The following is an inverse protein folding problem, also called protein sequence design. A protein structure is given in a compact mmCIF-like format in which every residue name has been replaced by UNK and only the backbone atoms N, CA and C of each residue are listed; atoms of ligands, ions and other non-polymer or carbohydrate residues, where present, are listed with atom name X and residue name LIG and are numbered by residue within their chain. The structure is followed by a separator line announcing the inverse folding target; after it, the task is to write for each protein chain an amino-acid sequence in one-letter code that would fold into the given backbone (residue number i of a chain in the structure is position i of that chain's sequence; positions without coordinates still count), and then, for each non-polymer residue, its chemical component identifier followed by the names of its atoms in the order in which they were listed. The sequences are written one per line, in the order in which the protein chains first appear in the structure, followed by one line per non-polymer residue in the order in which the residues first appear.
data_IF_823745352347
#
_entry.id   IF_823745352347
#
_cell.length_a   1.000
_cell.length_b   1.000
_cell.length_c   1.000
_cell.angle_alpha   90.00
_cell.angle_beta   90.00
_cell.angle_gamma   90.00
#
_symmetry.space_group_name_H-M   'P 1'
#
loop_
_entity.id
_entity.type
_entity.pdbx_description
1 polymer ?
#
# COMPACT_ATOMS: atom_id res chain seq x y z
N UNK A 1 110.47 -49.13 8.66
CA UNK A 1 109.48 -49.07 8.02
C UNK A 1 108.61 -48.35 9.34
N UNK A 2 108.48 -49.14 10.55
CA UNK A 2 107.71 -48.16 11.62
C UNK A 2 107.42 -46.71 11.91
N UNK A 3 109.06 -45.90 12.10
CA UNK A 3 108.77 -44.44 11.78
C UNK A 3 108.24 -43.41 10.69
N UNK A 4 108.50 -43.94 9.40
CA UNK A 4 107.74 -43.61 8.43
C UNK A 4 106.09 -43.70 7.89
N UNK A 5 105.79 -44.55 8.52
CA UNK A 5 104.02 -44.83 8.86
C UNK A 5 103.86 -44.09 9.99
N UNK A 6 104.76 -44.09 10.90
CA UNK A 6 104.45 -43.22 12.22
C UNK A 6 103.82 -41.86 11.59
N UNK A 7 104.74 -41.17 11.43
CA UNK A 7 104.80 -39.81 10.40
C UNK A 7 103.78 -39.66 9.48
N UNK A 8 103.89 -40.11 8.36
CA UNK A 8 102.77 -40.64 7.14
C UNK A 8 100.77 -40.65 8.42
N UNK A 9 100.89 -41.27 8.91
CA UNK A 9 99.94 -41.09 10.01
C UNK A 9 99.55 -39.86 10.93
N UNK A 10 100.54 -39.21 11.79
CA UNK A 10 100.37 -37.93 11.95
C UNK A 10 100.38 -36.89 10.91
N UNK A 11 100.78 -37.02 9.83
CA UNK A 11 100.69 -36.32 8.67
C UNK A 11 98.95 -35.86 8.14
N UNK A 12 98.50 -37.21 7.74
CA UNK A 12 97.05 -37.70 7.61
C UNK A 12 96.24 -37.37 8.66
N UNK A 13 96.69 -37.54 9.94
CA UNK A 13 95.70 -36.66 10.98
C UNK A 13 95.56 -35.41 11.72
N UNK A 14 96.99 -34.83 11.03
CA UNK A 14 96.44 -33.40 10.90
C UNK A 14 95.92 -32.47 9.84
N UNK A 15 95.81 -33.02 8.79
CA UNK A 15 95.54 -33.13 7.32
C UNK A 15 93.68 -33.00 7.63
N UNK A 16 93.35 -34.40 8.45
CA UNK A 16 91.67 -34.77 8.71
C UNK A 16 91.69 -33.71 9.89
N UNK A 17 92.39 -33.46 10.99
CA UNK A 17 91.79 -32.56 11.81
C UNK A 17 91.75 -30.97 11.22
N UNK A 18 92.29 -30.49 10.74
CA UNK A 18 92.39 -29.46 9.57
C UNK A 18 91.16 -29.19 8.73
N UNK A 19 90.81 -30.48 8.05
CA UNK A 19 89.45 -30.54 7.36
C UNK A 19 88.13 -30.78 7.80
N UNK A 20 87.97 -31.32 8.41
CA UNK A 20 86.99 -31.62 9.48
C UNK A 20 85.63 -30.41 9.93
N UNK A 21 86.85 -29.27 10.67
CA UNK A 21 86.32 -27.66 10.91
C UNK A 21 85.18 -27.33 9.66
N UNK A 22 86.42 -27.16 8.87
CA UNK A 22 85.72 -26.43 7.10
C UNK A 22 84.84 -27.20 6.70
N UNK A 23 84.38 -28.68 6.59
CA UNK A 23 83.36 -29.70 6.77
C UNK A 23 82.11 -28.86 7.27
N UNK A 24 82.56 -29.16 8.45
CA UNK A 24 81.41 -28.74 9.76
C UNK A 24 80.93 -27.45 9.02
N UNK A 25 81.61 -26.75 9.40
CA UNK A 25 81.58 -25.62 8.60
C UNK A 25 80.46 -25.09 7.31
N UNK A 26 81.29 -25.53 6.36
CA UNK A 26 80.57 -25.57 5.08
C UNK A 26 79.02 -26.47 5.03
N UNK A 27 78.99 -27.35 5.95
CA UNK A 27 77.80 -28.01 6.16
C UNK A 27 76.33 -27.13 7.19
N UNK A 28 77.10 -26.11 7.94
CA UNK A 28 75.82 -25.49 8.34
C UNK A 28 75.79 -24.48 7.87
N UNK A 29 76.72 -23.64 6.81
CA UNK A 29 75.88 -22.91 6.51
C UNK A 29 75.08 -23.35 4.57
N UNK A 30 75.62 -24.62 4.27
CA UNK A 30 74.43 -25.64 3.70
C UNK A 30 73.03 -25.49 4.11
N UNK A 31 73.06 -26.15 5.39
CA UNK A 31 71.54 -25.78 6.72
C UNK A 31 71.29 -24.89 6.42
N UNK A 32 71.89 -23.79 6.66
CA UNK A 32 71.34 -22.15 6.65
C UNK A 32 70.23 -21.78 5.53
N UNK A 33 71.28 -22.00 4.38
CA UNK A 33 70.65 -21.73 3.08
C UNK A 33 69.56 -22.89 3.09
N UNK A 34 69.81 -24.19 2.99
CA UNK A 34 68.42 -24.97 2.88
C UNK A 34 67.22 -24.50 3.38
N UNK A 35 67.46 -24.00 5.07
CA UNK A 35 66.23 -23.43 5.92
C UNK A 35 65.51 -21.68 5.43
N UNK A 36 66.49 -21.11 4.58
CA UNK A 36 66.30 -20.29 3.81
C UNK A 36 65.65 -20.04 2.67
N UNK A 37 66.15 -21.26 1.89
CA UNK A 37 64.91 -21.63 0.48
C UNK A 37 63.79 -22.33 1.14
N UNK A 38 63.49 -22.55 2.19
CA UNK A 38 62.23 -23.29 2.67
C UNK A 38 61.06 -22.52 3.02
N UNK A 39 61.45 -21.58 4.10
CA UNK A 39 60.87 -20.63 4.03
C UNK A 39 60.54 -19.43 3.00
N UNK A 40 61.45 -19.29 2.06
CA UNK A 40 61.46 -18.22 0.91
C UNK A 40 60.23 -19.22 0.09
N UNK A 41 60.60 -20.53 0.07
CA UNK A 41 59.46 -21.47 -0.64
C UNK A 41 58.16 -21.43 -0.02
N UNK A 42 57.82 -21.42 1.24
CA UNK A 42 56.53 -21.38 2.07
C UNK A 42 56.19 -20.10 1.84
N UNK A 43 56.61 -18.69 2.52
CA UNK A 43 56.08 -17.37 1.54
C UNK A 43 55.90 -17.60 0.12
N UNK A 44 56.25 -17.96 -0.74
CA UNK A 44 55.84 -17.92 -2.02
C UNK A 44 54.52 -19.18 -2.25
N UNK A 45 54.55 -20.14 -1.81
CA UNK A 45 52.97 -21.29 -1.22
C UNK A 45 52.01 -20.26 -0.67
N UNK A 46 52.16 -19.81 0.19
CA UNK A 46 51.23 -18.82 0.89
C UNK A 46 50.87 -17.36 0.25
N UNK A 47 51.54 -16.68 -0.22
CA UNK A 47 50.93 -15.87 -1.37
C UNK A 47 50.63 -16.30 -2.75
N UNK A 48 50.79 -17.64 -2.89
CA UNK A 48 50.46 -17.75 -3.99
C UNK A 48 49.05 -18.34 -3.88
N UNK A 49 48.64 -19.33 -2.77
CA UNK A 49 47.49 -19.50 -2.16
C UNK A 49 46.68 -18.32 -2.05
N UNK A 50 46.86 -17.31 -1.31
CA UNK A 50 45.97 -16.34 -1.19
C UNK A 50 45.32 -15.18 -2.31
N UNK A 51 46.79 -15.15 -3.23
CA UNK A 51 46.20 -14.77 -4.70
C UNK A 51 45.31 -15.47 -5.56
N UNK A 52 45.43 -17.21 -5.46
CA UNK A 52 44.38 -17.89 -5.97
C UNK A 52 42.95 -17.62 -5.14
N UNK A 53 42.71 -17.08 -3.91
CA UNK A 53 42.20 -16.91 -2.84
C UNK A 53 41.29 -16.00 -3.62
N UNK A 54 41.97 -14.77 -3.58
CA UNK A 54 41.96 -13.30 -4.35
C UNK A 54 41.23 -13.46 -5.49
N UNK A 55 41.83 -14.45 -6.64
CA UNK A 55 41.08 -14.72 -7.73
C UNK A 55 39.69 -15.24 -7.49
N UNK A 56 39.39 -16.06 -7.02
CA UNK A 56 37.96 -16.63 -7.15
C UNK A 56 36.89 -15.47 -6.39
N UNK A 57 37.40 -15.13 -5.25
CA UNK A 57 36.87 -14.12 -5.01
C UNK A 57 36.07 -13.06 -6.01
N UNK A 58 37.22 -12.44 -6.70
CA UNK A 58 37.06 -11.69 -7.97
C UNK A 58 35.88 -12.45 -8.58
N UNK A 59 36.36 -13.33 -9.59
CA UNK A 59 35.45 -14.44 -10.28
C UNK A 59 33.65 -14.21 -9.78
N UNK A 60 33.94 -14.50 -8.48
CA UNK A 60 32.53 -14.79 -7.91
C UNK A 60 31.81 -13.16 -7.83
N UNK A 61 32.55 -11.83 -7.49
CA UNK A 61 32.12 -10.34 -7.51
C UNK A 61 31.68 -10.29 -8.86
N UNK A 62 32.53 -10.99 -10.00
CA UNK A 62 32.47 -10.25 -11.45
C UNK A 62 31.08 -11.16 -12.04
N UNK A 63 30.48 -12.65 -11.32
CA UNK A 63 29.67 -13.06 -11.66
C UNK A 63 28.85 -12.33 -11.29
N UNK A 64 28.37 -11.71 -9.78
CA UNK A 64 27.42 -11.29 -9.39
C UNK A 64 26.87 -9.63 -9.93
N UNK A 65 27.86 -9.03 -10.12
CA UNK A 65 28.09 -7.54 -10.89
C UNK A 65 27.33 -8.31 -12.35
N UNK A 66 27.63 -9.36 -12.93
CA UNK A 66 26.82 -9.52 -14.09
C UNK A 66 25.67 -10.14 -13.53
N UNK A 67 25.14 -10.92 -12.89
CA UNK A 67 23.72 -10.92 -12.83
C UNK A 67 22.89 -9.76 -12.61
N UNK A 68 23.36 -8.85 -11.35
CA UNK A 68 23.11 -7.47 -11.16
C UNK A 68 22.53 -6.88 -12.39
N UNK A 69 23.47 -6.85 -13.41
CA UNK A 69 23.75 -6.16 -14.56
C UNK A 69 22.44 -6.07 -15.71
N UNK A 70 22.16 -7.71 -15.75
CA UNK A 70 21.29 -8.45 -16.20
C UNK A 70 20.23 -8.00 -15.98
N UNK A 71 20.10 -8.09 -14.77
CA UNK A 71 18.48 -7.79 -14.04
C UNK A 71 18.21 -6.73 -14.09
N UNK A 72 18.93 -5.80 -14.01
CA UNK A 72 19.16 -4.23 -13.98
C UNK A 72 18.56 -3.70 -15.52
N UNK A 73 19.22 -4.58 -16.61
CA UNK A 73 18.35 -4.47 -18.30
C UNK A 73 17.00 -4.89 -18.33
N UNK A 74 17.07 -6.14 -17.97
CA UNK A 74 15.40 -6.50 -17.71
C UNK A 74 14.48 -5.81 -17.31
N UNK A 75 14.55 -5.30 -16.18
CA UNK A 75 13.95 -4.21 -15.15
C UNK A 75 13.29 -2.61 -16.37
N UNK A 76 15.27 -2.38 -16.82
CA UNK A 76 14.87 -1.22 -17.64
C UNK A 76 13.78 -1.48 -19.00
N UNK A 77 14.24 -2.75 -19.49
CA UNK A 77 13.25 -3.11 -20.69
C UNK A 77 11.73 -3.33 -20.25
N UNK A 78 11.36 -3.70 -19.29
CA UNK A 78 10.05 -3.93 -19.02
C UNK A 78 9.77 -2.51 -18.59
N UNK A 79 10.49 -1.65 -18.17
CA UNK A 79 9.52 0.16 -17.95
C UNK A 79 9.71 0.47 -19.48
N UNK A 80 10.54 0.45 -19.88
CA UNK A 80 10.22 0.61 -21.87
C UNK A 80 9.49 0.43 -22.37
N UNK A 81 8.78 -1.19 -22.35
CA UNK A 81 7.22 -1.79 -22.73
C UNK A 81 6.22 -1.16 -21.89
N UNK A 82 6.46 -0.82 -20.74
CA UNK A 82 5.41 -0.44 -19.94
C UNK A 82 5.06 1.48 -20.41
N UNK A 83 5.67 2.09 -20.63
CA UNK A 83 5.73 3.36 -21.36
C UNK A 83 5.33 3.11 -22.50
N UNK A 84 5.65 1.98 -23.55
CA UNK A 84 4.79 1.97 -24.63
C UNK A 84 3.94 2.02 -24.54
N UNK A 85 3.53 0.85 -23.73
CA UNK A 85 1.82 0.58 -23.45
C UNK A 85 1.27 2.20 -23.00
N UNK A 86 1.43 2.71 -22.21
CA UNK A 86 0.71 3.94 -21.21
C UNK A 86 0.92 4.79 -22.68
N UNK A 87 2.07 5.02 -23.41
CA UNK A 87 1.38 6.06 -24.70
C UNK A 87 0.35 5.76 -25.42
N UNK A 88 0.70 4.56 -25.61
CA UNK A 88 -0.74 3.84 -26.69
C UNK A 88 -1.96 3.99 -25.83
N UNK A 89 -2.37 3.69 -24.44
CA UNK A 89 -3.29 4.15 -23.88
C UNK A 89 -3.70 5.49 -23.75
N UNK A 90 -2.75 6.18 -23.95
CA UNK A 90 -3.10 7.83 -24.01
C UNK A 90 -3.17 8.09 -25.18
N UNK A 91 -3.00 7.86 -26.40
CA UNK A 91 -3.33 8.13 -27.58
C UNK A 91 -4.78 7.53 -27.96
N UNK A 92 -5.43 6.29 -27.12
CA UNK A 92 -6.33 5.99 -27.15
C UNK A 92 -7.53 6.91 -26.33
N UNK A 93 -6.87 7.33 -25.50
CA UNK A 93 -8.03 8.61 -24.47
C UNK A 93 -7.96 9.65 -25.22
N UNK A 94 -7.38 10.20 -26.28
CA UNK A 94 -7.25 11.39 -26.78
C UNK A 94 -8.28 11.27 -27.64
N UNK A 95 -7.93 9.92 -28.45
CA UNK A 95 -8.97 9.70 -29.83
C UNK A 95 -10.40 9.37 -29.18
N UNK A 96 -10.61 8.90 -28.27
CA UNK A 96 -12.04 8.71 -27.71
C UNK A 96 -12.61 10.33 -27.13
N UNK A 97 -11.67 10.93 -26.64
CA UNK A 97 -12.35 12.45 -25.91
C UNK A 97 -12.51 13.55 -26.98
N UNK A 98 -11.80 13.32 -28.66
CA UNK A 98 -12.35 13.64 -29.95
C UNK A 98 -13.52 13.14 -30.28
N UNK A 99 -13.75 11.83 -29.93
CA UNK A 99 -14.74 11.07 -30.46
C UNK A 99 -15.80 11.83 -29.70
N UNK A 100 -16.25 11.84 -28.48
CA UNK A 100 -17.29 12.38 -27.16
C UNK A 100 -17.27 13.77 -27.69
N UNK A 101 -16.57 15.00 -27.88
CA UNK A 101 -16.33 16.16 -28.88
C UNK A 101 -17.65 16.18 -29.67
N UNK A 102 -17.28 15.04 -30.55
CA UNK A 102 -18.04 15.31 -31.90
C UNK A 102 -19.35 15.07 -31.59
N UNK A 103 -19.73 13.90 -31.16
CA UNK A 103 -20.70 13.09 -30.28
C UNK A 103 -22.20 14.70 -29.91
N UNK A 104 -20.77 14.86 -28.47
CA UNK A 104 -21.59 16.37 -28.02
C UNK A 104 -22.00 17.41 -28.94
N UNK A 105 -21.19 18.25 -30.23
CA UNK A 105 -21.57 18.84 -30.98
C UNK A 105 -22.58 18.17 -31.73
N UNK A 106 -23.02 17.14 -32.24
CA UNK A 106 -23.60 16.72 -32.93
C UNK A 106 -25.43 16.55 -32.10
N UNK A 107 -25.76 16.45 -31.13
CA UNK A 107 -26.59 15.92 -30.02
C UNK A 107 -27.21 17.68 -29.99
N UNK A 108 -26.41 18.82 -29.75
CA UNK A 108 -26.67 20.06 -29.66
C UNK A 108 -26.82 20.55 -30.47
N UNK A 109 -26.33 19.79 -31.58
CA UNK A 109 -26.97 20.62 -33.31
C UNK A 109 -28.53 19.90 -33.56
N UNK A 110 -28.58 18.93 -33.13
CA UNK A 110 -29.95 18.06 -33.10
C UNK A 110 -31.12 18.38 -32.30
N UNK A 111 -30.70 19.28 -30.98
CA UNK A 111 -31.58 19.85 -29.97
C UNK A 111 -32.31 21.30 -30.64
N UNK A 112 -30.91 21.73 -30.85
CA UNK A 112 -31.30 23.15 -31.58
C UNK A 112 -32.03 22.77 -32.80
N UNK A 113 -32.19 21.42 -33.57
CA UNK A 113 -32.96 21.93 -35.02
C UNK A 113 -34.29 21.07 -34.31
N UNK A 114 -34.53 20.43 -33.66
CA UNK A 114 -36.09 20.57 -32.28
C UNK A 114 -36.72 21.91 -32.16
N UNK A 115 -35.35 22.07 -31.45
CA UNK A 115 -36.23 23.69 -30.97
C UNK A 115 -36.79 24.62 -31.89
N UNK A 116 -35.96 24.30 -33.31
CA UNK A 116 -36.32 25.37 -33.99
C UNK A 116 -37.80 24.98 -35.18
N UNK A 117 -37.98 23.69 -35.15
CA UNK A 117 -39.07 22.95 -35.57
C UNK A 117 -39.86 23.01 -34.71
N UNK A 118 -40.14 23.47 -33.33
CA UNK A 118 -41.09 23.57 -32.63
C UNK A 118 -41.38 25.09 -32.85
N UNK A 119 -40.56 26.03 -33.08
CA UNK A 119 -41.09 27.55 -32.66
C UNK A 119 -41.57 27.52 -34.53
N UNK A 120 -41.48 27.01 -35.17
CA UNK A 120 -41.67 26.55 -36.68
C UNK A 120 -43.00 26.81 -36.39
N UNK A 121 -43.50 25.22 -35.41
CA UNK A 121 -44.81 25.09 -35.93
C UNK A 121 -45.85 25.62 -34.78
N UNK A 122 -45.39 26.68 -33.64
CA UNK A 122 -45.58 27.64 -32.89
C UNK A 122 -46.07 29.23 -33.74
N UNK A 123 -45.42 29.38 -34.77
CA UNK A 123 -44.86 30.51 -35.55
C UNK A 123 -46.22 30.30 -36.51
N UNK A 124 -46.95 29.22 -37.22
CA UNK A 124 -47.93 28.73 -37.94
C UNK A 124 -49.28 28.74 -37.16
N UNK A 125 -49.28 28.05 -36.14
CA UNK A 125 -50.42 28.08 -35.25
C UNK A 125 -50.95 29.64 -34.62
N UNK A 126 -50.03 30.54 -34.75
CA UNK A 126 -49.85 32.17 -33.97
C UNK A 126 -50.73 32.65 -35.09
N UNK A 127 -49.62 32.18 -36.79
CA UNK A 127 -50.25 32.93 -37.75
C UNK A 127 -51.54 32.43 -37.96
N UNK A 128 -52.62 31.20 -38.32
CA UNK A 128 -53.63 30.82 -38.39
C UNK A 128 -54.76 31.64 -37.32
N UNK A 129 -54.09 32.02 -36.11
CA UNK A 129 -55.14 32.39 -34.84
C UNK A 129 -55.34 34.01 -35.20
N UNK A 130 -54.07 35.04 -35.99
CA UNK A 130 -53.94 35.92 -36.52
C UNK A 130 -55.29 36.49 -37.73
N UNK A 131 -55.25 35.22 -38.55
CA UNK A 131 -56.16 35.04 -39.65
C UNK A 131 -57.54 35.08 -39.01
N UNK A 132 -57.85 33.76 -38.32
CA UNK A 132 -59.36 33.82 -37.83
C UNK A 132 -60.08 34.94 -36.64
N UNK A 133 -59.06 35.96 -35.82
CA UNK A 133 -58.98 37.16 -35.88
C UNK A 133 -59.66 37.87 -36.29
N UNK A 134 -58.67 37.75 -37.59
CA UNK A 134 -58.76 38.84 -39.00
C UNK A 134 -60.30 38.49 -39.40
N UNK A 135 -60.75 38.08 -39.47
CA UNK A 135 -62.02 36.82 -40.43
C UNK A 135 -62.99 36.92 -39.50
N UNK A 136 -62.97 37.22 -37.98
CA UNK A 136 -64.25 37.73 -36.93
C UNK A 136 -63.87 39.03 -37.63
N UNK A 137 -62.70 39.77 -37.18
CA UNK A 137 -62.75 41.51 -37.60
C UNK A 137 -63.92 41.75 -38.39
N UNK A 138 -63.45 41.15 -40.02
CA UNK A 138 -64.16 41.09 -41.03
C UNK A 138 -65.90 41.05 -40.98
N UNK A 139 -66.20 40.18 -40.35
CA UNK A 139 -67.98 39.39 -39.87
C UNK A 139 -68.10 40.26 -39.15
N UNK A 140 -67.43 41.12 -38.07
CA UNK A 140 -68.01 42.03 -37.06
C UNK A 140 -68.34 43.37 -38.11
N UNK A 141 -67.59 43.77 -38.97
CA UNK A 141 -67.93 45.10 -39.70
C UNK A 141 -69.36 44.97 -40.97
N UNK A 142 -69.55 43.74 -41.25
CA UNK A 142 -70.71 43.19 -41.97
C UNK A 142 -71.84 43.75 -41.47
N UNK A 143 -71.66 43.03 -39.58
CA UNK A 143 -72.80 42.86 -39.15
C UNK A 143 -73.67 44.18 -38.47
N UNK A 144 -73.10 45.22 -38.73
CA UNK A 144 -73.50 46.45 -38.11
C UNK A 144 -74.58 46.63 -38.81
N UNK A 145 -75.56 46.49 -39.82
CA UNK A 145 -76.46 47.05 -41.24
C UNK A 145 -77.46 46.14 -41.41
N UNK A 146 -77.66 45.14 -40.14
CA UNK A 146 -79.15 44.21 -40.36
C UNK A 146 -79.69 44.15 -38.75
N UNK A 147 -80.44 45.01 -38.20
CA UNK A 147 -81.47 44.67 -37.48
C UNK A 147 -83.21 44.73 -37.88
N UNK A 148 -83.09 43.48 -38.72
CA UNK A 148 -84.35 43.45 -38.96
C UNK A 148 -85.31 42.03 -38.20
N UNK A 149 -86.34 42.77 -37.63
CA UNK A 149 -86.71 41.87 -36.15
C UNK A 149 -86.76 40.25 -36.49
N UNK A 150 -86.77 39.79 -37.63
CA UNK A 150 -86.68 37.99 -37.85
C UNK A 150 -85.14 37.81 -37.51
N UNK A 151 -84.47 38.73 -38.01
CA UNK A 151 -83.00 38.47 -37.46
C UNK A 151 -82.32 39.09 -35.80
N UNK A 152 -83.33 39.47 -35.12
CA UNK A 152 -83.47 40.08 -33.98
C UNK A 152 -84.05 38.49 -33.27
N UNK A 153 -85.22 37.96 -33.54
CA UNK A 153 -85.51 36.61 -33.29
C UNK A 153 -85.04 35.39 -33.32
N UNK A 154 -84.05 35.40 -35.00
CA UNK A 154 -82.99 34.46 -34.64
C UNK A 154 -81.77 34.52 -34.24
N UNK A 155 -80.97 36.18 -33.65
CA UNK A 155 -80.35 35.75 -32.70
C UNK A 155 -80.80 35.84 -31.33
N UNK A 156 -81.68 36.13 -30.86
CA UNK A 156 -82.83 36.15 -29.42
C UNK A 156 -82.44 34.05 -29.60
N UNK A 157 -82.35 33.61 -30.47
CA UNK A 157 -82.64 32.06 -30.40
C UNK A 157 -81.33 31.71 -29.96
N UNK A 158 -80.62 32.21 -31.11
CA UNK A 158 -79.31 31.50 -31.39
C UNK A 158 -78.19 32.87 -30.00
N UNK A 159 -78.57 33.54 -29.70
CA UNK A 159 -78.58 33.98 -27.90
C UNK A 159 -78.93 32.82 -27.13
N UNK A 160 -79.98 33.08 -26.91
CA UNK A 160 -80.93 32.03 -25.75
C UNK A 160 -79.79 30.18 -26.01
N UNK A 161 -79.28 30.06 -27.29
CA UNK A 161 -78.19 28.43 -27.93
C UNK A 161 -76.89 28.34 -26.86
N UNK A 162 -76.72 30.09 -27.62
CA UNK A 162 -75.28 30.75 -26.93
C UNK A 162 -75.43 31.08 -25.34
N UNK A 163 -76.26 30.97 -24.70
CA UNK A 163 -76.50 31.43 -23.22
C UNK A 163 -76.15 29.91 -22.79
N UNK A 164 -76.83 29.15 -23.23
CA UNK A 164 -76.34 27.74 -22.73
C UNK A 164 -75.26 27.19 -22.97
N UNK A 165 -74.76 27.09 -24.23
CA UNK A 165 -73.12 27.03 -24.35
C UNK A 165 -72.53 27.61 -23.72
N UNK A 166 -72.65 29.25 -23.23
CA UNK A 166 -72.06 29.53 -21.99
C UNK A 166 -72.08 29.36 -20.72
N UNK A 167 -73.29 28.46 -20.41
CA UNK A 167 -73.85 28.14 -18.92
C UNK A 167 -72.81 26.69 -18.73
N UNK A 168 -72.66 25.85 -19.98
CA UNK A 168 -72.12 24.97 -20.05
C UNK A 168 -70.05 25.16 -19.99
N UNK A 169 -70.04 25.79 -20.56
CA UNK A 169 -68.29 26.34 -20.87
C UNK A 169 -68.40 26.47 -19.20
N UNK A 170 -68.92 27.58 -18.57
CA UNK A 170 -69.35 27.95 -17.32
C UNK A 170 -68.73 26.67 -15.84
N UNK A 171 -69.74 25.85 -16.15
CA UNK A 171 -69.46 24.24 -15.56
C UNK A 171 -68.61 23.62 -15.51
N UNK A 172 -68.23 23.42 -17.27
CA UNK A 172 -66.48 22.93 -17.26
C UNK A 172 -65.24 23.57 -16.78
N UNK A 173 -65.57 24.97 -16.66
CA UNK A 173 -64.59 25.98 -16.29
C UNK A 173 -64.65 25.84 -14.88
N UNK A 174 -65.63 25.74 -13.66
CA UNK A 174 -65.85 25.25 -12.35
C UNK A 174 -65.34 24.23 -12.28
N UNK A 175 -65.53 23.10 -13.21
CA UNK A 175 -64.84 21.41 -12.90
C UNK A 175 -63.41 21.87 -13.20
N UNK A 176 -62.96 22.70 -13.75
CA UNK A 176 -61.62 22.41 -13.95
C UNK A 176 -60.60 23.07 -13.06
N UNK A 177 -61.54 24.53 -12.56
CA UNK A 177 -60.46 24.79 -11.37
C UNK A 177 -60.88 24.27 -10.00
N UNK A 178 -61.77 23.36 -10.08
CA UNK A 178 -61.90 22.71 -8.56
C UNK A 178 -60.97 21.11 -8.94
N UNK A 179 -60.75 21.07 -9.93
CA UNK A 179 -59.72 20.12 -10.45
C UNK A 179 -58.37 20.30 -9.73
N UNK A 180 -57.76 21.76 -10.69
CA UNK A 180 -57.06 22.37 -10.36
C UNK A 180 -56.34 22.56 -8.57
N UNK A 181 -57.29 22.95 -7.74
CA UNK A 181 -57.42 23.08 -6.26
C UNK A 181 -57.07 21.83 -5.81
N UNK A 182 -57.70 20.72 -5.98
CA UNK A 182 -57.63 19.40 -6.17
C UNK A 182 -56.05 19.21 -6.00
N UNK A 183 -55.56 19.42 -7.29
CA UNK A 183 -54.27 18.86 -7.44
C UNK A 183 -53.63 19.60 -6.20
N UNK A 184 -53.29 21.08 -6.54
CA UNK A 184 -52.34 22.09 -5.69
C UNK A 184 -52.69 21.57 -4.09
N UNK A 185 -54.02 20.95 -3.49
CA UNK A 185 -54.40 19.97 -1.92
C UNK A 185 -53.61 19.28 -1.81
N UNK A 186 -52.99 18.33 -2.72
CA UNK A 186 -52.72 16.72 -2.93
C UNK A 186 -51.25 17.04 -2.78
N UNK A 187 -50.69 18.04 -3.78
CA UNK A 187 -48.99 18.35 -4.00
C UNK A 187 -48.35 18.86 -2.29
N UNK A 188 -49.53 19.69 -2.02
CA UNK A 188 -49.43 20.21 -0.80
C UNK A 188 -49.09 19.65 0.63
N UNK A 189 -50.63 18.88 0.52
CA UNK A 189 -50.70 16.96 1.12
C UNK A 189 -49.27 16.10 1.34
N UNK A 190 -48.68 16.20 0.56
CA UNK A 190 -47.58 15.36 0.22
C UNK A 190 -46.30 16.17 0.73
N UNK A 191 -46.08 17.34 0.89
CA UNK A 191 -45.36 18.24 1.85
C UNK A 191 -45.67 17.61 3.70
N UNK A 192 -46.49 16.68 3.71
CA UNK A 192 -46.77 16.78 5.27
C UNK A 192 -46.45 15.37 6.22
N UNK A 193 -45.68 14.88 5.39
CA UNK A 193 -44.61 14.02 5.69
C UNK A 193 -42.99 14.77 6.68
N UNK A 194 -43.17 15.04 7.60
CA UNK A 194 -42.03 15.54 7.93
C UNK A 194 -41.73 17.07 8.14
N UNK A 195 -42.81 17.99 8.48
CA UNK A 195 -42.54 19.06 9.28
C UNK A 195 -43.47 19.49 10.65
N UNK A 196 -42.87 18.88 11.44
CA UNK A 196 -43.29 19.04 12.67
C UNK A 196 -42.62 20.55 13.61
N UNK A 197 -43.31 21.73 13.13
CA UNK A 197 -43.34 22.57 13.90
C UNK A 197 -44.33 23.72 13.78
N UNK A 198 -45.03 24.13 14.23
CA UNK A 198 -46.46 25.46 14.33
C UNK A 198 -45.67 26.51 13.82
N UNK A 199 -45.95 27.04 13.37
CA UNK A 199 -46.82 28.60 13.81
C UNK A 199 -48.10 28.54 12.73
N UNK A 200 -49.05 28.92 13.42
CA UNK A 200 -50.27 30.23 13.19
C UNK A 200 -50.08 30.62 11.75
N UNK A 201 -50.70 30.16 11.21
CA UNK A 201 -51.69 31.15 10.05
C UNK A 201 -52.60 30.80 9.42
N UNK A 202 -53.64 31.15 10.18
CA UNK A 202 -55.30 30.63 9.85
C UNK A 202 -55.80 32.16 9.23
N UNK A 203 -55.53 32.31 8.14
CA UNK A 203 -56.45 33.12 7.11
C UNK A 203 -56.96 32.15 6.33
N UNK A 204 -58.43 31.86 7.10
CA UNK A 204 -59.77 31.83 6.32
C UNK A 204 -59.73 32.42 5.27
N UNK A 205 -60.40 31.66 4.03
CA UNK A 205 -60.50 31.56 2.76
C UNK A 205 -60.81 30.57 2.06
N UNK A 206 -62.21 30.10 3.06
CA UNK A 206 -63.18 28.64 2.32
C UNK A 206 -63.98 29.89 1.91
N UNK A 207 -64.11 30.46 0.61
CA UNK A 207 -65.06 30.61 0.29
C UNK A 207 -65.70 29.75 -0.56
N UNK A 208 -66.14 29.20 -0.10
CA UNK A 208 -67.48 28.27 -0.77
C UNK A 208 -68.12 29.10 -1.97
N UNK A 209 -67.47 28.94 -3.01
CA UNK A 209 -68.28 29.34 -4.41
C UNK A 209 -68.81 27.77 -5.01
N UNK A 210 -69.88 27.24 -3.99
CA UNK A 210 -71.16 26.33 -4.08
C UNK A 210 -71.55 25.82 -5.97
N UNK A 211 -71.37 27.09 -6.86
CA UNK A 211 -71.75 27.72 -7.93
C UNK A 211 -71.00 28.22 -8.75
N UNK A 212 -71.05 27.57 -9.55
CA UNK A 212 -70.27 28.40 -11.12
C UNK A 212 -70.35 29.44 -11.31
N UNK A 213 -71.78 30.27 -10.77
CA UNK A 213 -71.74 32.07 -10.74
C UNK A 213 -71.07 32.65 -10.56
N UNK A 214 -70.24 31.96 -9.16
CA UNK A 214 -69.16 33.06 -7.93
C UNK A 214 -67.73 32.53 -8.34
N UNK A 215 -67.16 32.49 -9.21
CA UNK A 215 -65.91 31.94 -9.57
C UNK A 215 -65.68 32.97 -10.42
N UNK A 216 -64.31 34.12 -9.39
CA UNK A 216 -63.89 35.38 -9.47
C UNK A 216 -62.96 35.67 -10.71
N UNK A 217 -63.04 36.52 -11.63
CA UNK A 217 -62.64 36.60 -12.73
C UNK A 217 -60.96 36.27 -12.52
N UNK A 218 -59.52 35.23 -12.73
CA UNK A 218 -58.58 35.36 -12.27
C UNK A 218 -58.55 34.08 -10.98
N UNK A 219 -59.18 33.75 -10.58
CA UNK A 219 -59.13 32.89 -9.83
C UNK A 219 -58.69 31.23 -10.27
N UNK A 220 -58.81 30.64 -11.15
CA UNK A 220 -58.23 30.02 -12.05
C UNK A 220 -56.52 30.06 -12.70
N UNK A 221 -56.64 31.52 -12.95
CA UNK A 221 -55.57 31.65 -13.29
C UNK A 221 -54.33 31.50 -12.24
N UNK A 222 -54.91 31.84 -10.69
CA UNK A 222 -54.01 32.15 -10.45
C UNK A 222 -53.75 30.32 -8.90
N UNK A 223 -54.85 29.81 -9.08
CA UNK A 223 -54.69 28.35 -8.88
C UNK A 223 -53.89 27.89 -9.77
N UNK A 224 -53.56 27.96 -10.99
CA UNK A 224 -52.53 27.52 -11.92
C UNK A 224 -51.11 27.63 -11.91
N UNK A 225 -51.29 29.45 -11.58
CA UNK A 225 -49.86 29.43 -10.82
C UNK A 225 -48.80 28.77 -9.59
N UNK A 226 -50.21 28.67 -8.91
CA UNK A 226 -49.87 27.72 -7.70
C UNK A 226 -49.52 26.39 -7.78
N UNK A 227 -50.17 26.18 -8.81
CA UNK A 227 -49.88 24.68 -9.82
C UNK A 227 -48.15 24.34 -9.63
N UNK A 228 -48.15 25.53 -10.79
CA UNK A 228 -47.11 25.31 -11.41
C UNK A 228 -45.49 25.93 -10.42
N UNK A 229 -46.12 26.79 -9.57
CA UNK A 229 -45.21 26.35 -7.65
C UNK A 229 -45.13 25.70 -7.57
N UNK A 230 -45.92 24.98 -6.99
CA UNK A 230 -45.68 23.43 -6.37
C UNK A 230 -44.90 22.43 -7.06
N UNK A 231 -45.18 22.49 -8.08
CA UNK A 231 -45.03 21.35 -9.45
C UNK A 231 -43.13 21.73 -9.16
N UNK A 232 -42.55 23.05 -9.42
CA UNK A 232 -41.25 23.35 -9.73
C UNK A 232 -40.13 23.15 -8.06
N UNK A 233 -40.96 23.86 -7.02
CA UNK A 233 -40.38 22.99 -5.59
C UNK A 233 -40.42 21.80 -5.25
N UNK A 234 -41.05 20.40 -6.20
CA UNK A 234 -40.92 19.09 -5.88
C UNK A 234 -39.77 18.77 -6.34
N UNK A 235 -39.65 19.14 -7.82
CA UNK A 235 -39.21 19.13 -8.35
C UNK A 235 -37.25 19.55 -7.95
N UNK A 236 -37.16 20.67 -7.66
CA UNK A 236 -35.74 21.35 -6.99
C UNK A 236 -35.52 20.37 -5.65
N UNK A 237 -36.80 20.30 -4.99
CA UNK A 237 -37.04 18.91 -3.90
C UNK A 237 -35.71 18.04 -4.32
N UNK A 238 -36.40 17.11 -5.27
CA UNK A 238 -35.65 16.03 -5.71
C UNK A 238 -34.17 16.22 -5.89
N UNK A 239 -34.11 17.04 -7.03
CA UNK A 239 -32.63 17.45 -7.23
C UNK A 239 -31.76 17.27 -6.03
N UNK A 240 -32.52 18.48 -5.07
CA UNK A 240 -31.73 18.69 -3.82
C UNK A 240 -31.33 17.14 -3.29
N UNK A 241 -32.35 16.24 -2.80
CA UNK A 241 -31.98 15.23 -2.41
C UNK A 241 -30.76 13.96 -3.01
N UNK A 242 -31.27 14.15 -4.24
CA UNK A 242 -30.45 13.33 -5.29
C UNK A 242 -28.99 13.88 -4.91
N UNK A 243 -28.62 15.13 -5.15
CA UNK A 243 -27.46 16.04 -4.70
C UNK A 243 -26.39 15.54 -3.76
N UNK A 244 -27.69 15.78 -2.39
CA UNK A 244 -27.28 15.42 -0.77
C UNK A 244 -26.62 13.99 -0.87
N UNK A 245 -27.49 12.78 -1.31
CA UNK A 245 -27.27 11.39 -1.81
C UNK A 245 -26.16 11.24 -2.46
N UNK A 246 -25.83 12.16 -3.69
CA UNK A 246 -24.53 12.29 -4.32
C UNK A 246 -23.46 12.11 -3.36
N UNK A 247 -23.42 13.44 -2.62
CA UNK A 247 -22.27 13.59 -1.94
C UNK A 247 -22.14 12.84 -0.59
N UNK A 248 -22.96 12.18 -0.33
CA UNK A 248 -22.71 11.06 1.00
C UNK A 248 -22.59 9.96 0.42
N UNK A 249 -22.75 9.29 -0.78
CA UNK A 249 -22.26 8.26 -1.33
C UNK A 249 -20.96 8.48 -2.04
N UNK A 250 -20.98 9.72 -2.42
CA UNK A 250 -19.06 10.23 -2.49
C UNK A 250 -17.77 9.96 -1.45
N UNK A 251 -18.48 10.63 -0.31
CA UNK A 251 -17.95 10.67 1.38
C UNK A 251 -17.60 9.16 1.92
N UNK A 252 -18.79 8.39 1.98
CA UNK A 252 -18.50 7.08 2.22
C UNK A 252 -17.85 6.39 1.47
N UNK A 253 -17.88 5.98 0.06
CA UNK A 253 -17.08 5.73 -1.07
C UNK A 253 -15.16 6.03 -0.89
N UNK A 254 -14.89 7.44 0.00
CA UNK A 254 -13.76 7.92 -0.15
C UNK A 254 -13.22 7.11 1.52
N UNK A 255 -14.66 6.81 2.64
CA UNK A 255 -14.16 6.72 3.87
C UNK A 255 -13.85 5.32 3.47
N UNK A 256 -14.42 4.36 2.65
CA UNK A 256 -14.58 2.60 2.19
C UNK A 256 -12.76 2.97 1.74
N UNK A 257 -12.76 3.41 1.37
CA UNK A 257 -11.36 3.49 0.07
C UNK A 257 -10.23 3.91 0.79
N UNK A 258 -10.29 4.54 2.45
CA UNK A 258 -9.44 5.20 3.25
C UNK A 258 -8.96 3.96 3.97
N UNK A 259 -10.16 3.18 4.35
CA UNK A 259 -10.27 1.97 5.23
C UNK A 259 -9.42 0.52 4.41
N UNK A 260 -9.95 0.53 2.96
CA UNK A 260 -9.35 -0.57 2.53
C UNK A 260 -7.62 -0.14 2.39
N UNK A 261 -6.82 1.01 2.06
CA UNK A 261 -5.90 1.47 1.61
C UNK A 261 -4.84 0.89 3.08
N UNK A 262 -5.69 1.04 4.37
CA UNK A 262 -5.01 1.29 5.94
C UNK A 262 -5.12 -0.33 6.11
N UNK A 263 -5.85 -1.33 5.43
CA UNK A 263 -6.18 -2.75 5.78
C UNK A 263 -4.72 -3.08 4.95
N UNK A 264 -4.62 -2.70 3.38
CA UNK A 264 -3.43 -3.04 2.50
C UNK A 264 -1.92 -2.77 3.18
N UNK A 265 -1.81 -1.53 3.56
CA UNK A 265 -0.61 -1.18 4.48
C UNK A 265 -0.34 -2.06 5.93
N UNK A 266 -1.31 -2.25 6.61
CA UNK A 266 -1.69 -2.88 7.94
C UNK A 266 -0.82 -4.37 7.42
N UNK A 267 -1.42 -5.28 6.53
CA UNK A 267 -0.95 -6.70 5.90
C UNK A 267 0.51 -6.50 5.54
N UNK A 268 0.58 -5.46 4.70
CA UNK A 268 2.32 -5.55 4.58
C UNK A 268 3.03 -5.28 5.38
N UNK A 269 2.61 -4.54 6.38
CA UNK A 269 3.81 -4.40 7.88
C UNK A 269 3.49 -5.69 8.51
N UNK A 270 2.70 -6.18 8.59
CA UNK A 270 2.46 -8.06 9.07
C UNK A 270 3.59 -8.60 8.78
N UNK A 271 3.41 -8.63 7.18
CA UNK A 271 4.53 -9.39 6.48
C UNK A 271 5.63 -9.14 6.69
N UNK A 272 6.49 -7.66 6.73
CA UNK A 272 7.44 -7.56 6.91
C UNK A 272 7.62 -7.62 8.30
N UNK A 273 7.00 -7.79 9.37
CA UNK A 273 7.37 -8.07 10.65
C UNK A 273 7.33 -9.64 10.58
N UNK A 274 6.86 -10.61 9.73
CA UNK A 274 7.13 -11.81 9.95
C UNK A 274 8.55 -12.25 9.39
N UNK A 275 8.88 -11.77 8.38
CA UNK A 275 10.01 -11.84 7.42
C UNK A 275 11.09 -10.86 8.59
N UNK A 276 10.86 -10.66 9.02
CA UNK A 276 12.23 -9.87 10.22
C UNK A 276 12.29 -11.18 11.06
N UNK A 277 11.08 -11.57 12.27
CA UNK A 277 10.76 -12.79 12.83
C UNK A 277 11.76 -14.40 12.24
N UNK A 278 11.27 -14.74 10.78
CA UNK A 278 12.05 -15.86 10.37
C UNK A 278 13.47 -15.27 10.12
N UNK A 279 13.57 -14.38 9.97
CA UNK A 279 15.25 -14.40 9.52
C UNK A 279 16.07 -13.94 10.94
N UNK A 280 15.34 -13.80 12.15
CA UNK A 280 15.77 -13.24 13.30
C UNK A 280 15.95 -14.86 13.69
N UNK A 281 14.97 -16.04 13.26
CA UNK A 281 14.81 -17.16 14.00
C UNK A 281 15.94 -18.16 12.58
N UNK A 282 15.97 -17.65 11.74
CA UNK A 282 17.21 -18.09 11.19
C UNK A 282 18.75 -18.04 11.42
N UNK A 283 18.97 -16.55 11.79
CA UNK A 283 20.58 -16.42 12.69
C UNK A 283 20.44 -17.03 13.95
N UNK A 284 19.30 -17.02 14.73
CA UNK A 284 19.44 -18.03 16.41
C UNK A 284 20.05 -19.42 15.76
N UNK A 285 19.46 -19.91 15.05
CA UNK A 285 19.50 -21.15 14.88
C UNK A 285 20.82 -21.47 14.13
N UNK A 286 21.68 -20.67 13.11
CA UNK A 286 22.80 -20.55 12.64
C UNK A 286 24.33 -20.49 14.06
N UNK A 287 23.66 -19.32 14.80
CA UNK A 287 24.40 -19.42 15.61
C UNK A 287 24.28 -20.69 17.22
N UNK A 288 23.33 -20.89 17.48
CA UNK A 288 23.69 -22.20 17.67
C UNK A 288 24.20 -23.31 17.19
N UNK A 289 24.43 -23.39 15.97
CA UNK A 289 24.86 -24.28 15.47
C UNK A 289 26.31 -24.28 15.68
N UNK A 290 26.66 -23.28 15.39
CA UNK A 290 28.10 -22.42 15.40
C UNK A 290 28.53 -22.64 16.84
N UNK A 291 28.19 -22.55 17.75
CA UNK A 291 28.55 -22.84 19.22
C UNK A 291 28.75 -24.23 19.10
N UNK A 292 27.68 -25.11 18.62
CA UNK A 292 27.34 -26.51 19.14
C UNK A 292 28.97 -27.04 18.27
N UNK A 293 29.16 -26.60 17.31
CA UNK A 293 30.63 -26.78 16.18
C UNK A 293 31.62 -26.68 17.42
N UNK A 294 31.54 -24.99 17.73
CA UNK A 294 32.61 -24.54 18.44
C UNK A 294 32.92 -25.39 20.02
N UNK A 295 31.93 -25.82 20.08
CA UNK A 295 32.25 -26.60 21.44
C UNK A 295 32.57 -28.15 21.32
N UNK A 296 32.12 -28.66 20.07
CA UNK A 296 32.65 -29.94 20.08
C UNK A 296 34.03 -29.99 19.33
N UNK A 297 34.94 -29.09 18.95
CA UNK A 297 36.18 -28.43 18.50
C UNK A 297 37.53 -28.45 19.93
N UNK A 298 36.54 -27.86 20.95
CA UNK A 298 37.33 -27.69 21.88
C UNK A 298 37.13 -28.58 22.99
N UNK A 299 36.12 -30.09 22.83
CA UNK A 299 36.26 -31.06 23.43
C UNK A 299 37.03 -31.70 22.48
N UNK A 300 37.50 -31.91 21.72
CA UNK A 300 38.82 -32.75 20.64
C UNK A 300 39.69 -32.41 20.73
N UNK A 301 39.72 -30.78 21.17
CA UNK A 301 41.55 -30.69 21.13
C UNK A 301 41.44 -30.53 22.49
N UNK A 302 40.48 -30.85 23.96
CA UNK A 302 40.83 -31.27 25.38
C UNK A 302 41.53 -32.98 25.16
N UNK A 303 40.53 -33.53 24.84
CA UNK A 303 40.52 -34.81 24.44
C UNK A 303 42.29 -35.24 24.02
N UNK A 304 42.76 -34.17 23.02
CA UNK A 304 44.26 -34.24 22.08
C UNK A 304 45.14 -34.03 23.27
N UNK A 305 44.54 -33.07 24.46
CA UNK A 305 45.49 -32.42 25.15
C UNK A 305 46.06 -33.21 25.92
N UNK A 306 44.99 -34.55 26.70
CA UNK A 306 45.01 -35.07 27.25
C UNK A 306 45.73 -36.40 27.42
N UNK A 307 45.60 -36.76 26.02
CA UNK A 307 46.13 -37.98 25.27
C UNK A 307 47.79 -37.57 24.96
N UNK A 308 47.83 -36.46 24.47
CA UNK A 308 49.57 -36.16 24.66
C UNK A 308 50.64 -35.44 26.28
N UNK A 309 49.23 -35.42 27.19
CA UNK A 309 50.06 -35.50 28.61
C UNK A 309 50.18 -36.78 29.08
N UNK A 310 49.36 -37.73 28.47
CA UNK A 310 49.70 -39.23 29.03
C UNK A 310 50.85 -39.94 28.01
N UNK A 311 51.24 -39.55 26.95
CA UNK A 311 52.30 -39.84 26.37
C UNK A 311 53.64 -39.31 26.66
N UNK A 312 53.63 -37.69 27.08
CA UNK A 312 54.62 -37.13 27.94
C UNK A 312 54.83 -37.91 29.63
N UNK A 313 53.69 -38.22 30.00
CA UNK A 313 54.22 -38.95 31.46
C UNK A 313 54.55 -40.05 31.16
N UNK A 314 53.69 -41.07 29.73
CA UNK A 314 54.53 -42.58 29.81
C UNK A 314 56.24 -42.44 29.49
N UNK A 315 56.35 -41.14 28.29
CA UNK A 315 58.00 -41.57 28.32
C UNK A 315 58.62 -40.95 29.33
N UNK A 316 58.48 -40.28 30.11
CA UNK A 316 59.50 -39.95 31.39
C UNK A 316 59.31 -40.67 32.64
N UNK A 317 58.42 -41.80 32.70
CA UNK A 317 58.02 -42.92 33.22
C UNK A 317 59.41 -43.67 32.73
N UNK A 318 59.62 -44.03 31.52
CA UNK A 318 59.65 -45.06 30.78
C UNK A 318 61.38 -44.79 30.57
N UNK A 319 61.38 -43.34 30.65
CA UNK A 319 63.19 -43.32 30.97
C UNK A 319 64.10 -43.00 31.99
N UNK A 320 63.26 -42.86 33.42
CA UNK A 320 63.45 -42.42 34.54
C UNK A 320 63.02 -43.71 35.88
N UNK A 321 62.97 -45.06 35.24
CA UNK A 321 62.48 -46.15 36.19
C UNK A 321 62.91 -46.52 37.05
N UNK A 322 64.21 -46.06 37.22
CA UNK A 322 65.05 -46.36 38.73
C UNK A 322 65.04 -45.37 39.71
N UNK A 323 64.58 -43.74 39.08
CA UNK A 323 64.49 -42.70 39.87
C UNK A 323 62.63 -42.57 40.45
N UNK A 324 62.74 -43.05 39.68
CA UNK A 324 60.76 -43.01 40.13
C UNK A 324 60.19 -43.87 41.06
N UNK A 325 60.84 -45.35 40.19
CA UNK A 325 60.83 -46.48 41.61
C UNK A 325 61.31 -45.90 42.96
N UNK A 326 62.23 -45.11 43.24
CA UNK A 326 62.72 -44.83 44.35
C UNK A 326 61.93 -43.97 45.25
N UNK A 327 61.54 -42.76 44.27
CA UNK A 327 60.61 -42.26 44.53
C UNK A 327 59.19 -42.73 45.07
N UNK A 328 58.45 -43.29 44.50
CA UNK A 328 57.25 -44.19 44.72
C UNK A 328 57.59 -45.18 45.77
N UNK A 329 58.75 -46.08 46.27
CA UNK A 329 58.84 -46.65 47.50
C UNK A 329 58.59 -45.29 48.53
N UNK A 330 59.47 -44.51 48.64
CA UNK A 330 59.41 -43.53 49.59
C UNK A 330 58.22 -42.58 49.75
N UNK A 331 57.05 -42.74 48.83
CA UNK A 331 55.74 -42.09 49.36
C UNK A 331 55.50 -43.31 49.82
N UNK A 332 55.11 -44.58 49.61
CA UNK A 332 54.54 -45.70 49.96
C UNK A 332 54.68 -46.05 51.58
N UNK A 333 55.97 -45.88 52.06
CA UNK A 333 56.55 -46.13 53.57
C UNK A 333 55.54 -45.13 54.63
N UNK A 334 54.79 -44.68 54.35
CA UNK A 334 54.15 -43.51 55.33
C UNK A 334 52.31 -43.56 55.03
N UNK A 335 51.70 -44.55 55.91
CA UNK A 335 50.39 -45.01 55.90
C UNK A 335 50.44 -44.95 57.77
N UNK A 336 50.47 -43.95 58.70
CA UNK A 336 48.62 -44.30 59.57
C UNK A 336 48.30 -43.42 60.39
N UNK A 337 47.24 -42.77 60.22
CA UNK A 337 46.38 -42.00 61.46
C UNK A 337 46.65 -41.15 62.27
N UNK A 338 45.67 -39.78 62.19
CA UNK A 338 44.35 -40.10 63.43
C UNK A 338 43.53 -38.43 62.79
N UNK A 339 42.47 -38.77 62.36
CA UNK A 339 41.17 -38.55 63.11
C UNK A 339 40.49 -37.28 63.06
N UNK A 340 39.45 -37.14 63.02
CA UNK A 340 38.51 -36.26 63.29
C UNK A 340 38.35 -34.93 63.39
N UNK A 341 37.42 -34.28 62.57
CA UNK A 341 36.71 -33.29 63.28
C UNK A 341 35.67 -32.55 62.11
N UNK A 342 33.91 -32.18 61.99
CA UNK A 342 33.19 -32.93 60.88
C UNK A 342 33.26 -30.87 60.99
N UNK A 343 31.56 -30.42 59.86
CA UNK A 343 31.45 -30.28 58.71
C UNK A 343 30.73 -28.99 58.76
N UNK A 344 31.20 -28.72 57.21
CA UNK A 344 30.29 -26.63 57.02
C UNK A 344 29.92 -26.89 55.38
N UNK A 345 28.79 -26.46 55.12
CA UNK A 345 27.84 -26.69 54.63
C UNK A 345 27.34 -26.72 52.94
N UNK A 346 26.41 -27.35 52.48
CA UNK A 346 25.69 -26.87 51.21
C UNK A 346 24.97 -25.69 51.65
N UNK A 347 24.99 -24.57 50.90
CA UNK A 347 23.51 -23.86 50.03
C UNK A 347 23.48 -23.96 48.61
N UNK A 348 21.87 -24.00 48.70
CA UNK A 348 20.95 -24.64 47.89
C UNK A 348 20.44 -23.59 46.88
N UNK A 349 20.27 -23.25 45.77
CA UNK A 349 19.42 -22.29 44.72
C UNK A 349 18.75 -21.48 45.46
N UNK A 350 18.01 -20.64 45.17
CA UNK A 350 16.58 -19.19 45.54
C UNK A 350 16.79 -18.78 44.43
N UNK A 351 15.14 -19.40 43.75
CA UNK A 351 14.47 -18.20 42.89
C UNK A 351 13.44 -17.47 43.59
N UNK A 352 13.04 -16.35 43.00
CA UNK A 352 11.92 -15.88 42.64
C UNK A 352 12.09 -14.31 42.64
N UNK A 353 11.76 -13.24 41.74
CA UNK A 353 10.62 -13.59 40.64
C UNK A 353 9.76 -12.07 40.96
N UNK A 354 9.66 -11.24 39.66
CA UNK A 354 9.16 -10.00 39.28
C UNK A 354 9.03 -8.75 39.47
N UNK A 355 10.08 -8.16 38.57
CA UNK A 355 9.02 -6.84 38.01
C UNK A 355 8.27 -5.60 38.95
N UNK A 356 8.46 -4.21 38.20
CA UNK A 356 9.00 -3.52 37.52
C UNK A 356 9.42 -2.33 37.72
N UNK A 357 9.42 -2.00 36.96
CA UNK A 357 9.52 -0.23 36.36
C UNK A 357 10.37 1.18 36.24
N UNK A 358 11.00 1.51 35.32
CA UNK A 358 11.46 3.00 34.79
C UNK A 358 12.25 3.58 35.14
N UNK A 359 12.76 4.06 33.49
CA UNK A 359 13.29 5.59 33.45
C UNK A 359 14.35 5.43 33.54
N UNK A 360 15.66 6.23 32.32
CA UNK A 360 16.20 7.09 31.83
C UNK A 360 17.74 7.18 31.69
N UNK A 361 18.43 6.55 30.93
CA UNK A 361 19.54 7.14 31.34
C UNK A 361 20.78 6.64 30.13
N UNK A 362 20.75 7.94 29.10
CA UNK A 362 21.62 8.15 27.83
C UNK A 362 22.64 8.45 28.28
N UNK A 363 23.58 7.19 27.55
CA UNK A 363 25.46 7.69 27.31
C UNK A 363 25.94 7.16 26.45
N UNK A 364 25.58 7.53 24.83
CA UNK A 364 26.75 7.96 24.19
C UNK A 364 27.81 7.44 24.68
N UNK A 365 28.74 6.32 23.67
CA UNK A 365 30.01 6.12 23.41
C UNK A 365 29.77 6.85 21.76
N UNK A 366 30.62 7.87 21.79
CA UNK A 366 31.60 8.31 20.58
C UNK A 366 32.71 8.13 20.48
N UNK A 367 33.52 7.14 19.76
CA UNK A 367 34.61 6.82 19.67
C UNK A 367 34.72 6.28 17.96
N UNK A 368 35.19 7.47 16.91
CA UNK A 368 36.10 7.27 16.01
C UNK A 368 36.48 8.36 15.80
N UNK A 369 38.18 8.54 16.06
CA UNK A 369 38.75 9.37 15.58
C UNK A 369 39.67 9.52 14.26
N UNK A 370 39.13 10.30 13.18
CA UNK A 370 39.99 10.49 12.10
C UNK A 370 41.21 10.80 11.92
N UNK A 371 42.19 10.03 11.52
CA UNK A 371 43.66 10.07 10.53
C UNK A 371 43.68 9.48 9.19
#
# INVERSE_FOLDING_TARGET
VGCKLFRLRQQHCGMLSALMPWMLAASEVERQLSLQVHTLREDFREKNSSSSQHIVRLESLQAEIKMLTDRKRELEHRLSAMMEENDLLQGTVEELQDRVLILERQSHDKDLQLELQEVRLSYRQLQGKVEELSEERSLQNFNTTSTSLLSEIEQSMEAEELEQEREQLRLQLWEAYCQVRYLCSHLRGNDSADSAVSTDSSMDESSETSSAKDVPAGSLRAALSELKRLIQNVLDGADSTVTLLSVEMTTLKEERDRLRGAAEDKEMSDRLLQAIRDRDEAIANQLLDAIQQKVNLSQQLEAWQDDMHRVIDQQLMDKHPKEWSQLAYSFSSGYVAKQSARPSPMLRPELQGDEPGGAEGNRLFSFFKKN
#
